data_IF_596030870589
#
_entry.id   IF_596030870589
#
_cell.length_a   1.000
_cell.length_b   1.000
_cell.length_c   1.000
_cell.angle_alpha   90.00
_cell.angle_beta   90.00
_cell.angle_gamma   90.00
#
_symmetry.space_group_name_H-M   'P 1'
#
loop_
_entity.id
_entity.type
_entity.pdbx_description
1 polymer ?
#
# COMPACT_ATOMS: atom_id res chain seq x y z
N UNK A 1 -6.26 3.39 -11.55
CA UNK A 1 -5.88 4.98 -12.07
C UNK A 1 -5.71 5.66 -10.93
N UNK A 2 -4.88 6.42 -10.80
CA UNK A 2 -4.73 7.06 -9.50
C UNK A 2 -5.30 8.79 -9.71
N UNK A 3 -5.99 9.40 -8.81
CA UNK A 3 -6.29 10.55 -9.13
C UNK A 3 -5.22 11.25 -7.33
N UNK A 4 -5.62 12.48 -7.45
CA UNK A 4 -4.92 13.39 -6.71
C UNK A 4 -5.59 14.41 -6.41
N UNK A 5 -5.98 14.64 -5.07
CA UNK A 5 -6.81 15.34 -5.30
C UNK A 5 -6.54 16.24 -3.94
N UNK A 6 -7.16 17.83 -3.70
CA UNK A 6 -6.39 18.99 -3.19
C UNK A 6 -7.13 18.51 -1.61
N UNK A 7 -5.82 18.60 -0.47
CA UNK A 7 -5.74 17.77 0.49
C UNK A 7 -6.78 19.23 1.37
N UNK A 8 -7.06 18.10 2.63
CA UNK A 8 -7.46 19.32 3.56
C UNK A 8 -6.61 19.82 4.66
N UNK A 9 -6.59 20.64 5.38
CA UNK A 9 -5.33 21.49 6.12
C UNK A 9 -4.83 20.20 6.72
N UNK A 10 -3.25 20.31 7.05
CA UNK A 10 -2.62 18.99 7.64
C UNK A 10 -2.42 17.87 6.52
N UNK A 11 -2.83 17.76 5.60
CA UNK A 11 -2.85 16.53 4.91
C UNK A 11 -1.83 17.26 3.25
N UNK A 12 -0.93 16.39 2.84
CA UNK A 12 -0.14 17.09 2.09
C UNK A 12 -0.80 16.75 0.35
N UNK A 13 -1.74 15.49 0.52
CA UNK A 13 -2.56 14.76 -0.87
C UNK A 13 -3.53 14.12 -0.14
N UNK A 14 -4.62 13.82 -0.90
CA UNK A 14 -5.26 12.77 -1.03
C UNK A 14 -5.03 11.82 -2.24
N UNK A 15 -5.02 10.51 -2.16
CA UNK A 15 -5.07 9.65 -3.28
C UNK A 15 -6.43 8.72 -3.09
N UNK A 16 -6.81 8.81 -4.26
CA UNK A 16 -7.96 7.71 -5.14
C UNK A 16 -7.53 6.99 -5.99
N UNK A 17 -7.69 5.83 -6.04
CA UNK A 17 -7.10 4.65 -6.88
C UNK A 17 -8.25 3.96 -7.45
N UNK A 18 -8.52 3.43 -8.43
CA UNK A 18 -9.32 2.49 -9.32
C UNK A 18 -8.30 1.39 -9.91
N UNK A 19 -8.89 0.40 -9.83
CA UNK A 19 -8.58 -0.94 -10.53
C UNK A 19 -8.66 -1.19 -11.65
N UNK A 20 -8.80 -1.62 -12.63
CA UNK A 20 -9.19 -1.85 -14.09
C UNK A 20 -10.49 -2.08 -14.06
N UNK A 21 -11.26 -2.97 -12.85
CA UNK A 21 -12.86 -3.01 -12.97
C UNK A 21 -13.43 -2.08 -12.55
N UNK A 22 -13.10 -0.80 -12.43
CA UNK A 22 -13.56 -0.06 -11.75
C UNK A 22 -13.55 0.11 -10.72
N UNK A 23 -13.07 -0.47 -9.33
CA UNK A 23 -13.73 -0.84 -8.17
C UNK A 23 -12.69 0.10 -7.81
N UNK A 24 -13.38 0.93 -6.53
CA UNK A 24 -11.56 1.74 -5.80
C UNK A 24 -10.64 1.18 -4.99
N UNK A 25 -9.61 0.69 -4.86
CA UNK A 25 -8.73 0.50 -4.03
C UNK A 25 -8.76 1.05 -2.32
N UNK A 26 -7.70 0.21 -1.72
CA UNK A 26 -7.94 0.57 -0.13
C UNK A 26 -6.35 1.79 -0.33
N UNK A 27 -5.54 0.69 -1.35
CA UNK A 27 -4.24 1.11 -0.76
C UNK A 27 -3.29 0.80 -2.13
N UNK A 28 -2.82 1.40 -2.59
CA UNK A 28 -1.19 0.40 -3.67
C UNK A 28 -0.23 1.12 -3.07
N UNK A 29 0.73 0.37 -2.94
CA UNK A 29 2.00 0.48 -2.12
C UNK A 29 3.17 1.30 -3.45
N UNK A 30 3.06 0.61 -4.98
CA UNK A 30 3.78 1.15 -5.55
C UNK A 30 2.87 2.70 -6.07
N UNK A 31 1.52 2.68 -6.25
CA UNK A 31 0.94 3.94 -6.09
C UNK A 31 1.27 5.26 -5.75
N UNK A 32 1.79 5.09 -4.46
CA UNK A 32 2.06 6.15 -3.21
C UNK A 32 3.32 6.07 -3.33
N UNK A 33 4.32 5.52 -3.90
CA UNK A 33 5.32 5.90 -4.62
C UNK A 33 5.42 6.58 -5.59
N UNK A 34 5.17 6.36 -6.22
CA UNK A 34 4.45 7.18 -7.82
C UNK A 34 3.87 8.39 -7.48
N UNK A 35 2.88 8.69 -6.82
CA UNK A 35 2.18 10.11 -6.20
C UNK A 35 3.47 10.77 -5.37
N UNK A 36 4.27 10.16 -4.45
CA UNK A 36 5.13 10.89 -3.88
C UNK A 36 6.14 11.58 -4.67
N UNK A 37 6.57 10.52 -5.52
CA UNK A 37 7.59 11.25 -6.60
C UNK A 37 7.33 12.09 -7.09
N UNK A 38 5.91 12.41 -7.54
CA UNK A 38 5.28 13.24 -8.58
C UNK A 38 5.67 14.52 -7.88
N UNK A 39 4.64 14.56 -6.87
CA UNK A 39 4.55 15.50 -5.82
C UNK A 39 6.20 16.04 -5.55
N UNK A 40 7.14 15.50 -5.27
CA UNK A 40 8.33 15.92 -4.94
C UNK A 40 9.13 16.66 -6.16
N UNK A 41 8.71 16.13 -7.53
CA UNK A 41 9.44 16.72 -8.42
C UNK A 41 8.46 18.24 -9.05
N UNK A 42 7.16 18.24 -8.78
CA UNK A 42 6.66 19.26 -8.98
C UNK A 42 7.02 20.28 -7.65
N UNK A 43 7.14 20.52 -6.39
CA UNK A 43 7.25 21.15 -5.52
C UNK A 43 8.12 22.16 -5.65
N UNK A 44 8.11 23.25 -5.58
CA UNK A 44 8.75 24.50 -5.75
C UNK A 44 9.59 24.85 -4.95
N UNK A 45 9.45 23.94 -3.70
CA UNK A 45 10.33 24.08 -2.43
C UNK A 45 11.97 23.52 -2.46
N UNK A 46 11.47 22.89 -3.59
CA UNK A 46 12.69 21.06 -3.65
C UNK A 46 13.71 20.61 -2.08
N UNK A 47 13.04 20.81 -1.49
CA UNK A 47 13.16 20.00 0.01
C UNK A 47 13.88 18.55 -0.42
N UNK A 48 14.94 18.12 0.12
CA UNK A 48 15.36 16.94 0.13
C UNK A 48 15.04 15.92 0.88
N UNK A 49 14.70 16.73 2.02
CA UNK A 49 13.85 16.08 2.71
C UNK A 49 12.52 15.68 3.60
N UNK A 50 11.65 15.42 2.82
CA UNK A 50 9.85 15.88 3.21
C UNK A 50 9.51 14.63 3.35
N UNK A 51 8.48 14.63 4.46
CA UNK A 51 7.60 14.03 4.82
C UNK A 51 6.13 14.37 4.27
N UNK A 52 5.56 13.36 3.46
CA UNK A 52 4.22 13.16 2.72
C UNK A 52 3.14 12.76 3.75
N UNK A 53 2.43 13.47 3.91
CA UNK A 53 0.94 13.39 4.86
C UNK A 53 0.13 12.52 3.53
N UNK A 54 -0.73 11.17 3.49
CA UNK A 54 -1.05 11.36 2.27
C UNK A 54 -2.65 10.27 2.79
N UNK A 55 -3.57 10.74 2.54
CA UNK A 55 -5.24 10.59 3.05
C UNK A 55 -5.15 9.24 1.92
N UNK A 56 -5.78 8.19 2.19
CA UNK A 56 -6.13 7.06 1.46
C UNK A 56 -7.33 6.21 1.74
N UNK A 57 -7.87 5.94 1.23
CA UNK A 57 -9.22 5.11 1.87
C UNK A 57 -8.29 3.94 3.04
N UNK A 58 -7.65 3.55 3.06
CA UNK A 58 -6.95 2.75 4.15
C UNK A 58 -6.52 3.72 5.14
N UNK A 59 -6.86 4.88 5.38
CA UNK A 59 -6.06 5.78 5.92
C UNK A 59 -5.55 6.65 5.61
N UNK A 60 -4.88 7.43 6.90
CA UNK A 60 -3.41 7.96 7.09
C UNK A 60 -2.30 7.35 6.68
N UNK A 61 -1.34 7.73 5.41
CA UNK A 61 -0.10 7.12 5.20
C UNK A 61 0.70 8.06 5.14
N UNK A 62 2.63 7.82 5.59
CA UNK A 62 3.25 9.17 5.94
C UNK A 62 4.38 8.22 4.99
N UNK A 63 5.32 8.98 4.11
CA UNK A 63 5.94 8.76 2.87
C UNK A 63 7.02 9.37 3.28
N UNK A 64 8.11 9.11 2.95
CA UNK A 64 9.42 10.12 3.44
C UNK A 64 10.20 9.96 2.01
N UNK A 65 10.78 11.02 1.41
CA UNK A 65 11.54 10.99 0.17
C UNK A 65 12.79 11.77 0.77
N UNK A 66 13.87 10.71 0.99
CA UNK A 66 15.26 10.97 1.46
C UNK A 66 16.27 9.84 0.47
N UNK A 67 17.13 10.78 0.16
CA UNK A 67 18.49 11.07 -0.71
C UNK A 67 17.56 10.20 -2.36
N UNK A 68 16.81 10.61 -2.55
CA UNK A 68 16.31 9.63 -3.77
C UNK A 68 15.70 7.90 -3.35
N UNK A 69 15.41 7.87 -2.48
CA UNK A 69 14.51 6.89 -2.07
C UNK A 69 13.15 7.23 -1.33
N UNK A 70 12.42 6.38 -1.94
CA UNK A 70 10.69 6.52 -0.70
C UNK A 70 10.64 5.43 0.14
N UNK A 71 10.41 5.79 1.35
CA UNK A 71 9.98 5.01 2.35
C UNK A 71 8.34 5.27 2.66
N UNK A 72 7.60 4.42 2.85
CA UNK A 72 6.06 4.64 3.18
C UNK A 72 5.70 3.98 4.52
N UNK A 73 5.31 4.03 5.70
CA UNK A 73 4.63 3.79 6.68
C UNK A 73 3.49 3.02 6.21
N UNK A 74 3.24 1.55 6.43
CA UNK A 74 2.00 1.14 5.32
C UNK A 74 1.14 0.75 6.50
N UNK A 75 1.56 0.73 7.61
CA UNK A 75 0.91 0.61 9.26
C UNK A 75 1.48 -1.52 9.54
N UNK A 76 0.90 -1.66 10.43
CA UNK A 76 0.56 -2.95 11.04
C UNK A 76 0.06 -4.36 10.12
N UNK A 77 0.91 -5.32 9.23
CA UNK A 77 0.21 -6.58 8.78
C UNK A 77 -1.33 -6.89 9.35
N UNK A 78 -2.49 -7.18 8.96
CA UNK A 78 -2.89 -8.41 9.69
C UNK A 78 -3.00 -9.76 9.13
N UNK A 79 -2.67 -10.58 9.76
CA UNK A 79 -2.54 -11.57 9.82
C UNK A 79 -3.33 -13.05 10.03
N UNK A 80 -5.10 -12.31 10.85
CA UNK A 80 -5.83 -12.91 10.90
C UNK A 80 -6.50 -13.43 10.01
N UNK A 81 -6.78 -14.76 9.24
CA UNK A 81 -7.49 -15.02 8.46
C UNK A 81 -9.13 -14.49 8.00
N UNK A 82 -9.53 -14.39 9.38
CA UNK A 82 -11.01 -13.80 9.17
C UNK A 82 -11.08 -12.52 8.73
N UNK A 83 -10.03 -11.55 9.07
CA UNK A 83 -9.63 -9.92 8.40
C UNK A 83 -9.20 -10.28 7.28
N UNK A 84 -8.95 -10.69 6.60
CA UNK A 84 -7.98 -10.68 4.95
C UNK A 84 -9.22 -11.66 4.19
N UNK A 85 -9.76 -11.20 3.03
CA UNK A 85 -10.68 -11.72 2.07
C UNK A 85 -10.14 -13.13 1.20
N UNK A 86 -9.83 -14.19 2.02
CA UNK A 86 -8.99 -15.31 2.14
C UNK A 86 -9.63 -16.87 2.69
N UNK A 87 -9.63 -17.95 2.04
CA UNK A 87 -10.36 -18.90 2.30
C UNK A 87 -9.27 -20.14 3.38
N UNK A 88 -8.12 -19.64 2.95
CA UNK A 88 -6.84 -20.25 3.82
C UNK A 88 -6.84 -19.60 5.23
N UNK A 89 -7.23 -21.09 6.08
CA UNK A 89 -7.77 -21.32 7.50
C UNK A 89 -6.01 -21.99 8.50
N UNK A 90 -5.52 -22.33 7.08
CA UNK A 90 -4.42 -22.81 8.00
C UNK A 90 -3.53 -22.13 7.71
N UNK A 91 -2.11 -22.42 9.08
CA UNK A 91 -1.82 -21.10 9.31
C UNK A 91 0.15 -21.82 9.74
N UNK A 92 1.04 -21.28 9.08
CA UNK A 92 2.22 -21.58 9.55
C UNK A 92 3.24 -20.19 9.98
N UNK A 93 3.53 -20.37 11.26
CA UNK A 93 4.41 -19.25 12.44
C UNK A 93 3.24 -18.16 12.49
N UNK A 94 1.92 -18.63 12.72
CA UNK A 94 0.44 -17.76 12.90
C UNK A 94 0.41 -16.65 11.92
N UNK A 95 0.88 -17.09 10.93
CA UNK A 95 0.40 -16.71 9.21
C UNK A 95 -0.43 -17.71 8.02
N UNK A 96 -1.42 -17.26 7.88
CA UNK A 96 -2.29 -17.96 7.36
C UNK A 96 -1.30 -18.30 5.65
N UNK A 97 -1.18 -19.78 5.28
CA UNK A 97 -0.50 -20.36 4.40
C UNK A 97 -1.09 -21.44 4.02
N UNK A 98 -0.82 -21.24 2.76
CA UNK A 98 -0.99 -22.62 1.26
C UNK A 98 -0.22 -23.24 0.56
N UNK A 99 -0.14 -24.77 0.49
CA UNK A 99 0.89 -25.08 -0.47
C UNK A 99 0.43 -25.50 -1.75
N UNK A 100 1.03 -24.55 -2.42
CA UNK A 100 0.91 -24.93 -3.99
C UNK A 100 1.54 -25.99 -4.38
N UNK A 101 0.86 -26.51 -5.19
CA UNK A 101 2.02 -28.39 -5.47
C UNK A 101 1.13 -28.33 -7.08
N UNK A 102 1.72 -28.39 -8.16
CA UNK A 102 2.17 -28.77 -9.50
C UNK A 102 3.28 -29.56 -9.35
N UNK A 103 3.16 -30.58 -11.40
CA UNK A 103 4.06 -31.15 -11.32
C UNK A 103 5.62 -30.71 -11.45
N UNK A 104 5.77 -28.91 -11.22
CA UNK A 104 7.07 -28.76 -11.56
C UNK A 104 7.43 -27.43 -10.83
N UNK A 105 6.35 -27.11 -9.64
CA UNK A 105 6.26 -26.40 -8.72
C UNK A 105 5.47 -26.35 -6.99
N UNK A 106 6.47 -26.42 -6.15
CA UNK A 106 5.75 -26.54 -4.89
C UNK A 106 6.82 -25.31 -4.33
N UNK A 107 5.60 -24.60 -3.77
CA UNK A 107 5.74 -23.69 -2.83
C UNK A 107 4.87 -23.17 -1.86
N UNK A 108 5.42 -22.48 -0.06
CA UNK A 108 4.38 -22.16 0.49
C UNK A 108 3.84 -20.38 -0.25
N UNK A 109 2.48 -20.38 -0.19
CA UNK A 109 1.84 -18.87 -0.42
C UNK A 109 1.55 -18.39 1.48
N UNK A 110 1.26 -17.27 1.48
CA UNK A 110 1.20 -16.90 2.47
C UNK A 110 0.30 -15.46 2.45
N UNK A 111 -1.01 -15.47 3.15
CA UNK A 111 -2.00 -14.54 3.02
C UNK A 111 -1.95 -13.22 3.43
N UNK A 112 -1.08 -11.58 3.32
CA UNK A 112 -1.36 -11.30 4.68
C UNK A 112 -2.36 -9.67 4.33
N UNK A 113 -3.04 -9.18 4.52
CA UNK A 113 -3.40 -7.69 4.63
C UNK A 113 -2.78 -6.49 4.47
N UNK A 114 -2.40 -5.50 4.13
CA UNK A 114 -1.56 -4.06 4.04
C UNK A 114 -2.67 -3.10 3.76
N UNK A 115 -3.87 -2.88 3.60
CA UNK A 115 -4.71 -2.27 3.34
C UNK A 115 -5.71 -2.86 1.93
N UNK A 116 -4.71 -3.53 1.40
CA UNK A 116 -5.54 -4.66 0.47
C UNK A 116 -5.03 -6.02 0.86
N UNK A 117 -5.33 -7.60 0.17
CA UNK A 117 -5.19 -8.18 0.46
C UNK A 117 -3.64 -8.97 -0.64
N UNK A 118 -2.83 -9.03 -0.04
CA UNK A 118 -1.51 -9.57 -0.33
C UNK A 118 -1.69 -11.31 -0.05
#
# INVERSE_FOLDING_TARGET
MIFIVEPNEDIYAKMIIFNSDGSEAQMCGNGIRCLVEYLHVNDSMNNKNIEYKIETKAGLKIAKYINDEITVKMGVPILESQNIPTTIEKKINSIPSHEFIDKNFNNIGYAVGMGNPH
#
